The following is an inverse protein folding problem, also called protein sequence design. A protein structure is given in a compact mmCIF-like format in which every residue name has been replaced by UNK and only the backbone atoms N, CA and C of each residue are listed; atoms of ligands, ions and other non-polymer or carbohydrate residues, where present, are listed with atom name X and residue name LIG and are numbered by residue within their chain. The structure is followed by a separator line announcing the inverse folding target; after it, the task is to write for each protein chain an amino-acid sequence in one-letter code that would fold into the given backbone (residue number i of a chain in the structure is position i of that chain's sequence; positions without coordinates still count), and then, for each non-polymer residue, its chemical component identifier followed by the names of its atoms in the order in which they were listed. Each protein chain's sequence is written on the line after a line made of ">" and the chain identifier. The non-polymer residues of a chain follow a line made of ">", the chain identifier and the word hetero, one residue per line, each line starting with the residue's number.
data_IF_751444400148
#
_entry.id   IF_751444400148
#
_cell.length_a   1.000
_cell.length_b   1.000
_cell.length_c   1.000
_cell.angle_alpha   90.00
_cell.angle_beta   90.00
_cell.angle_gamma   90.00
#
_symmetry.space_group_name_H-M   'P 1'
#
loop_
_entity.id
_entity.type
_entity.pdbx_description
1 polymer ?
#
# COMPACT_ATOMS: atom_id res chain seq x y z
N UNK A 1 -18.84 14.99 12.48
CA UNK A 1 -17.34 16.24 12.25
C UNK A 1 -16.49 15.11 12.06
N UNK A 2 -15.93 15.73 10.67
CA UNK A 2 -14.31 15.43 10.08
C UNK A 2 -13.20 16.36 10.90
N UNK A 3 -12.29 16.22 10.71
CA UNK A 3 -11.31 16.92 10.58
C UNK A 3 -9.87 16.08 9.60
N UNK A 4 -9.76 17.63 9.04
CA UNK A 4 -8.65 17.58 7.85
C UNK A 4 -7.66 18.30 8.06
N UNK A 5 -6.01 17.90 7.77
CA UNK A 5 -4.85 19.00 7.57
C UNK A 5 -5.00 19.37 6.35
N UNK A 6 -4.88 20.78 5.63
CA UNK A 6 -4.80 21.07 3.84
C UNK A 6 -3.59 21.38 3.90
N UNK A 7 -2.34 21.76 4.86
CA UNK A 7 -1.37 22.64 4.44
C UNK A 7 -0.08 22.36 4.87
N UNK A 8 1.10 22.33 4.18
CA UNK A 8 2.30 22.00 5.03
C UNK A 8 3.19 23.42 5.32
N UNK A 9 2.91 24.56 5.07
CA UNK A 9 3.55 26.01 5.76
C UNK A 9 3.06 26.13 6.46
N UNK A 10 1.65 26.18 7.27
CA UNK A 10 1.09 26.59 8.26
C UNK A 10 -0.36 25.30 8.50
N UNK A 11 -0.77 25.02 9.03
CA UNK A 11 -1.49 24.22 9.99
C UNK A 11 -3.17 24.28 9.52
N UNK A 12 -3.82 23.93 8.64
CA UNK A 12 -5.32 24.37 8.48
C UNK A 12 -6.15 23.16 8.43
N UNK A 13 -6.55 23.27 9.88
CA UNK A 13 -7.43 22.27 10.27
C UNK A 13 -9.38 22.85 10.15
N UNK A 14 -9.58 21.82 8.82
CA UNK A 14 -11.04 21.76 8.82
C UNK A 14 -11.49 20.85 9.72
N UNK A 15 -12.72 21.73 10.45
CA UNK A 15 -13.82 21.02 11.05
C UNK A 15 -15.40 20.89 10.24
N UNK A 16 -15.68 20.20 9.81
CA UNK A 16 -17.01 20.14 8.68
C UNK A 16 -17.95 18.84 9.75
N UNK A 17 -18.85 19.57 10.24
CA UNK A 17 -20.18 19.02 10.79
C UNK A 17 -21.44 19.54 9.94
N UNK A 18 -22.24 18.24 10.05
CA UNK A 18 -23.54 18.60 9.00
C UNK A 18 -24.69 18.22 10.68
N UNK A 19 -25.46 19.29 10.49
CA UNK A 19 -26.76 19.21 11.60
C UNK A 19 -28.05 19.58 11.17
N UNK A 20 -29.65 19.37 11.47
CA UNK A 20 -30.87 19.27 10.80
C UNK A 20 -31.36 20.68 11.73
N UNK A 21 -30.46 21.58 12.90
CA UNK A 21 -31.01 22.36 13.80
C UNK A 21 -30.33 23.30 14.05
N UNK A 22 -30.74 24.35 13.42
CA UNK A 22 -29.35 25.67 13.79
C UNK A 22 -29.84 26.98 13.53
N UNK A 23 -31.34 27.64 13.73
CA UNK A 23 -31.31 28.77 14.19
C UNK A 23 -31.18 29.09 15.86
N UNK A 24 -30.40 29.70 16.20
CA UNK A 24 -30.62 30.10 17.63
C UNK A 24 -29.35 29.74 18.75
N UNK A 25 -28.54 27.91 18.52
CA UNK A 25 -27.98 27.49 19.17
C UNK A 25 -26.44 27.92 19.34
N UNK A 26 -26.00 28.55 20.08
CA UNK A 26 -24.26 28.65 20.10
C UNK A 26 -23.52 27.45 20.17
N UNK A 27 -22.72 27.37 19.31
CA UNK A 27 -21.75 26.25 19.22
C UNK A 27 -20.70 26.54 19.49
N UNK A 28 -19.79 25.24 21.02
CA UNK A 28 -18.64 25.26 21.68
C UNK A 28 -17.66 24.69 21.04
N UNK A 29 -16.88 25.19 19.85
CA UNK A 29 -15.98 24.44 19.44
C UNK A 29 -14.36 24.63 20.10
N UNK A 30 -13.43 23.51 20.36
CA UNK A 30 -12.51 23.65 21.14
C UNK A 30 -11.42 22.93 20.21
N UNK A 31 -10.24 23.47 20.01
CA UNK A 31 -9.23 22.66 19.28
C UNK A 31 -7.94 22.78 20.75
N UNK A 32 -7.47 21.51 20.53
CA UNK A 32 -6.37 21.47 21.51
C UNK A 32 -5.24 20.80 20.39
N UNK A 33 -4.05 21.60 20.35
CA UNK A 33 -2.94 20.92 20.07
C UNK A 33 -2.04 20.55 21.23
N UNK A 34 -1.97 19.60 21.86
CA UNK A 34 -1.07 18.76 22.84
C UNK A 34 -1.41 19.43 24.00
N UNK A 35 -2.61 19.39 24.35
CA UNK A 35 -3.53 20.44 25.11
C UNK A 35 -3.17 21.88 25.83
N UNK A 36 -2.67 22.07 24.47
CA UNK A 36 -2.85 23.78 24.54
C UNK A 36 -4.33 23.97 23.50
N UNK A 37 -4.89 24.82 23.99
CA UNK A 37 -5.91 25.67 23.51
C UNK A 37 -5.82 26.62 22.10
N UNK A 38 -6.14 26.20 21.29
CA UNK A 38 -6.24 27.41 20.11
C UNK A 38 -7.31 28.11 19.80
N UNK A 39 -7.08 29.58 20.19
CA UNK A 39 -8.60 30.70 20.38
C UNK A 39 -8.71 30.98 18.91
N UNK A 40 -7.53 31.03 17.80
CA UNK A 40 -8.02 32.00 16.79
C UNK A 40 -8.59 30.85 15.66
N UNK A 41 -9.62 30.76 15.33
CA UNK A 41 -10.47 29.54 14.10
C UNK A 41 -11.42 30.93 13.85
N UNK A 42 -11.54 30.77 12.53
CA UNK A 42 -12.56 31.23 11.19
C UNK A 42 -13.86 30.15 11.30
N UNK A 43 -15.21 31.00 11.34
CA UNK A 43 -16.17 29.98 11.26
C UNK A 43 -16.69 30.75 9.71
N UNK A 44 -17.15 29.12 8.98
CA UNK A 44 -17.82 29.27 8.11
C UNK A 44 -19.33 28.65 7.66
N UNK A 45 -20.49 29.07 7.95
CA UNK A 45 -21.54 28.58 8.04
C UNK A 45 -22.35 28.65 6.66
N UNK A 46 -22.80 27.09 6.28
CA UNK A 46 -23.80 27.28 4.83
C UNK A 46 -24.71 26.43 4.88
N UNK A 47 -25.76 26.69 4.62
CA UNK A 47 -26.79 25.95 4.66
C UNK A 47 -27.45 25.35 3.41
N UNK A 48 -26.98 24.11 3.00
CA UNK A 48 -27.50 22.78 1.75
C UNK A 48 -28.69 22.86 1.26
N UNK A 49 -28.96 22.26 0.44
CA UNK A 49 -30.59 22.21 -0.52
C UNK A 49 -31.37 21.14 0.36
N UNK A 50 -30.40 20.46 0.64
CA UNK A 50 -31.54 19.29 1.41
C UNK A 50 -31.66 19.51 3.38
N UNK A 51 -31.55 20.92 3.08
CA UNK A 51 -31.84 21.21 4.37
C UNK A 51 -30.95 21.30 5.62
N UNK A 52 -30.20 20.58 5.48
CA UNK A 52 -28.71 20.54 6.37
C UNK A 52 -28.07 22.03 6.26
N UNK A 53 -27.36 22.08 7.76
CA UNK A 53 -26.71 23.16 8.09
C UNK A 53 -25.01 22.45 7.93
N UNK A 54 -24.24 22.89 7.41
CA UNK A 54 -23.17 23.10 7.66
C UNK A 54 -22.05 23.93 8.09
N UNK A 55 -21.10 23.64 9.18
CA UNK A 55 -20.34 24.54 9.49
C UNK A 55 -18.74 23.99 9.62
N UNK A 56 -17.51 24.67 8.54
CA UNK A 56 -16.82 24.64 8.53
C UNK A 56 -15.86 25.80 9.60
N UNK A 57 -14.82 24.96 10.19
CA UNK A 57 -13.94 25.97 11.03
C UNK A 57 -12.54 25.81 10.78
N UNK A 58 -12.14 26.91 10.43
CA UNK A 58 -10.71 27.01 10.10
C UNK A 58 -9.75 27.54 10.79
N UNK A 59 -8.69 26.61 11.59
CA UNK A 59 -7.81 27.25 12.40
C UNK A 59 -6.60 27.02 11.66
N UNK A 60 -5.46 27.97 12.17
CA UNK A 60 -3.99 28.31 11.47
C UNK A 60 -3.34 28.28 13.06
N UNK A 61 -2.11 27.01 12.49
CA UNK A 61 -1.25 26.92 14.00
C UNK A 61 0.39 26.97 12.99
N UNK A 62 0.78 27.55 14.09
CA UNK A 62 2.32 28.24 13.21
C UNK A 62 2.92 27.13 13.05
N UNK A 63 3.98 26.98 12.26
CA UNK A 63 4.56 25.59 12.43
C UNK A 63 5.70 25.91 13.75
N UNK A 64 6.28 26.88 14.18
CA UNK A 64 7.44 27.23 15.38
C UNK A 64 6.40 26.91 16.35
N UNK A 65 5.64 26.67 16.75
CA UNK A 65 4.78 25.80 17.92
C UNK A 65 4.65 24.49 17.99
N UNK A 66 5.17 23.75 17.51
CA UNK A 66 4.54 22.17 17.26
C UNK A 66 5.64 21.18 16.37
N UNK A 67 6.61 20.48 17.23
CA UNK A 67 7.14 19.25 16.82
C UNK A 67 6.40 17.91 16.57
N UNK A 68 6.50 17.31 15.72
CA UNK A 68 6.06 16.30 15.58
C UNK A 68 6.31 15.47 16.19
N UNK A 69 5.47 13.68 16.43
CA UNK A 69 4.10 13.72 16.20
C UNK A 69 2.99 14.71 17.15
N UNK A 70 2.36 15.59 16.92
CA UNK A 70 1.06 16.33 17.47
C UNK A 70 0.10 15.75 17.41
N UNK A 71 -0.86 15.25 18.20
CA UNK A 71 -2.36 15.14 18.37
C UNK A 71 -2.95 16.69 18.42
N UNK A 72 -4.07 17.05 17.48
CA UNK A 72 -4.91 17.08 17.27
C UNK A 72 -6.16 17.03 17.95
N UNK A 73 -6.64 17.39 18.80
CA UNK A 73 -7.73 17.29 19.70
C UNK A 73 -8.84 18.44 19.28
N UNK A 74 -10.14 18.08 18.67
CA UNK A 74 -11.06 18.73 18.27
C UNK A 74 -12.56 18.30 19.35
N UNK A 75 -13.09 19.08 20.23
CA UNK A 75 -14.26 19.09 20.50
C UNK A 75 -15.08 19.85 20.40
N UNK A 76 -16.43 19.06 20.26
CA UNK A 76 -17.54 19.61 20.16
C UNK A 76 -18.37 19.66 21.18
N UNK A 77 -19.04 20.69 21.73
CA UNK A 77 -19.96 20.98 22.93
C UNK A 77 -21.72 21.28 22.50
N UNK A 78 -22.38 20.87 22.77
CA UNK A 78 -23.52 22.05 22.64
C UNK A 78 -24.28 22.26 23.84
N UNK A 79 -23.73 23.91 24.54
CA UNK A 79 -24.78 24.40 25.40
C UNK A 79 -26.22 24.07 25.68
N UNK A 80 -26.49 23.51 27.00
CA UNK A 80 -28.16 23.01 26.85
C UNK A 80 -28.33 21.72 26.72
N UNK A 81 -27.53 20.83 25.82
CA UNK A 81 -27.19 19.38 26.13
C UNK A 81 -26.18 18.38 26.49
N UNK A 82 -26.76 17.37 26.47
CA UNK A 82 -25.50 16.16 26.79
C UNK A 82 -24.65 16.07 25.53
N UNK A 83 -24.83 16.56 24.71
CA UNK A 83 -24.26 16.23 23.67
C UNK A 83 -22.85 17.05 23.33
N UNK A 84 -22.08 15.66 23.16
CA UNK A 84 -20.19 16.12 23.36
C UNK A 84 -19.85 14.72 21.90
N UNK A 85 -19.39 15.77 21.34
CA UNK A 85 -18.33 15.06 20.00
C UNK A 85 -16.66 15.09 20.10
N UNK A 86 -16.04 14.26 19.93
CA UNK A 86 -14.87 14.77 20.02
C UNK A 86 -13.70 13.70 18.95
N UNK A 87 -12.80 13.97 18.22
CA UNK A 87 -12.00 13.65 17.19
C UNK A 87 -10.92 14.09 17.05
N UNK A 88 -9.53 12.94 17.23
CA UNK A 88 -8.44 12.87 17.09
C UNK A 88 -7.77 12.57 16.05
N UNK A 89 -6.66 13.54 15.71
CA UNK A 89 -5.59 13.09 14.26
C UNK A 89 -4.19 13.59 15.02
N UNK A 90 -3.15 12.61 14.79
CA UNK A 90 -1.87 12.53 15.24
C UNK A 90 -1.44 13.36 13.20
N UNK A 91 -0.54 14.24 13.64
CA UNK A 91 0.46 14.27 12.70
C UNK A 91 2.11 13.90 12.72
N UNK A 92 2.55 13.27 11.47
CA UNK A 92 3.38 13.11 11.31
C UNK A 92 4.22 13.69 10.33
N UNK A 93 5.22 14.48 10.62
CA UNK A 93 6.25 14.86 9.76
C UNK A 93 6.44 13.97 7.99
N UNK A 94 5.67 14.77 7.26
CA UNK A 94 6.56 13.86 5.94
C UNK A 94 7.95 14.77 5.87
N UNK A 95 9.04 13.39 5.54
CA UNK A 95 10.22 14.13 5.49
C UNK A 95 10.87 14.93 4.05
N UNK A 96 11.09 16.01 4.27
CA UNK A 96 11.32 16.62 3.20
C UNK A 96 12.56 16.28 2.49
N UNK A 97 12.98 15.35 1.81
CA UNK A 97 14.48 15.09 1.06
C UNK A 97 14.85 16.27 1.18
N UNK A 98 16.32 16.28 1.67
CA UNK A 98 17.36 16.39 1.73
C UNK A 98 17.79 16.39 0.25
N UNK A 99 18.45 17.69 -0.29
CA UNK A 99 18.02 17.87 -1.82
C UNK A 99 19.92 18.04 -1.78
N UNK A 100 20.96 17.46 -2.48
CA UNK A 100 22.10 18.06 -2.14
C UNK A 100 22.69 19.35 -3.02
N UNK A 101 23.56 19.57 -2.43
CA UNK A 101 23.89 21.26 -2.61
C UNK A 101 25.04 21.02 -3.84
N UNK A 102 25.94 20.33 -3.99
CA UNK A 102 26.48 20.41 -4.96
C UNK A 102 26.27 19.53 -6.29
N UNK A 103 24.85 18.97 -6.17
CA UNK A 103 24.21 18.72 -7.20
C UNK A 103 24.14 18.75 -8.63
N UNK A 104 24.90 20.19 -8.94
CA UNK A 104 24.68 20.78 -10.03
C UNK A 104 26.22 20.39 -10.78
N UNK A 105 27.46 19.67 -9.99
CA UNK A 105 28.14 19.11 -10.22
C UNK A 105 28.59 17.66 -9.89
N UNK A 106 27.66 17.34 -9.35
CA UNK A 106 27.49 15.78 -8.92
C UNK A 106 26.93 15.29 -10.37
N UNK A 107 26.15 15.92 -11.11
CA UNK A 107 24.94 15.72 -11.98
C UNK A 107 25.62 15.28 -13.16
N UNK A 108 27.21 16.41 -13.59
CA UNK A 108 27.54 16.18 -14.56
C UNK A 108 28.77 14.46 -14.80
N UNK A 109 28.97 14.36 -13.38
CA UNK A 109 29.64 13.49 -13.09
C UNK A 109 29.17 11.93 -13.47
N UNK A 110 27.63 11.84 -12.91
CA UNK A 110 26.75 10.32 -13.04
C UNK A 110 26.68 10.98 -14.86
N UNK A 111 26.50 11.54 -15.05
CA UNK A 111 25.88 11.39 -17.00
C UNK A 111 26.97 11.20 -17.73
N UNK A 112 29.03 12.22 -17.34
CA UNK A 112 29.66 10.99 -18.28
C UNK A 112 29.91 10.02 -18.00
N UNK A 113 30.08 9.63 -16.75
CA UNK A 113 30.31 8.45 -16.39
C UNK A 113 29.02 7.14 -17.00
N UNK A 114 28.30 7.79 -16.86
CA UNK A 114 26.67 7.13 -17.72
C UNK A 114 27.05 6.98 -19.16
N UNK A 115 27.04 8.01 -19.89
CA UNK A 115 27.92 8.03 -21.40
C UNK A 115 28.96 7.21 -21.57
N UNK A 116 29.63 7.07 -20.92
CA UNK A 116 31.35 6.70 -20.85
C UNK A 116 30.81 4.87 -21.25
N UNK A 117 29.83 4.72 -19.62
CA UNK A 117 29.21 3.11 -19.39
C UNK A 117 28.84 2.85 -20.70
N UNK A 118 27.78 3.62 -21.86
CA UNK A 118 27.00 3.52 -22.76
C UNK A 118 27.67 3.62 -24.03
N UNK A 119 28.86 4.12 -23.86
CA UNK A 119 29.00 3.99 -25.01
C UNK A 119 29.77 2.75 -26.05
N UNK A 120 29.76 2.72 -27.45
CA UNK A 120 29.84 1.55 -28.41
C UNK A 120 31.15 1.00 -28.21
N UNK A 121 32.13 1.95 -27.86
CA UNK A 121 33.43 1.94 -28.03
C UNK A 121 34.01 1.01 -26.37
N UNK A 122 32.78 1.25 -25.42
CA UNK A 122 33.06 0.48 -24.22
C UNK A 122 33.35 -1.22 -24.40
N UNK A 123 35.15 -1.09 -23.78
CA UNK A 123 35.51 -2.73 -23.92
C UNK A 123 35.66 -3.30 -22.44
N UNK A 124 34.38 -4.23 -22.13
CA UNK A 124 34.25 -4.66 -20.50
C UNK A 124 35.31 -5.75 -19.80
N UNK A 125 36.70 -6.45 -21.48
CA UNK A 125 37.64 -6.57 -20.51
C UNK A 125 38.54 -5.68 -20.09
N UNK A 126 38.67 -4.36 -20.53
CA UNK A 126 39.71 -3.67 -19.91
C UNK A 126 39.23 -2.99 -18.95
N UNK A 127 37.49 -2.50 -18.36
CA UNK A 127 36.52 -2.16 -17.37
C UNK A 127 37.09 -2.37 -16.20
N UNK A 128 36.97 -4.22 -16.34
CA UNK A 128 36.89 -5.08 -15.05
C UNK A 128 38.02 -5.23 -14.12
N UNK A 129 39.35 -4.35 -14.67
CA UNK A 129 40.06 -3.79 -13.92
C UNK A 129 40.27 -2.87 -12.85
N UNK A 130 39.03 -2.02 -13.10
CA UNK A 130 38.68 -0.66 -12.25
C UNK A 130 37.30 -0.54 -11.60
N UNK A 131 36.54 -1.26 -12.60
CA UNK A 131 35.71 -1.25 -11.78
C UNK A 131 35.70 -2.67 -11.20
N UNK A 132 35.78 -3.14 -10.50
CA UNK A 132 35.94 -4.53 -9.02
C UNK A 132 34.53 -4.53 -8.36
N UNK A 133 34.69 -5.34 -7.05
CA UNK A 133 33.89 -6.06 -6.55
C UNK A 133 33.79 -4.50 -5.30
N UNK A 134 35.18 -3.70 -4.95
CA UNK A 134 34.81 -2.66 -4.08
C UNK A 134 34.30 -1.54 -4.75
N UNK A 135 34.62 -1.72 -6.15
CA UNK A 135 33.78 -0.32 -6.24
C UNK A 135 32.40 -0.45 -6.49
N UNK A 136 31.92 -1.60 -6.58
CA UNK A 136 30.08 -2.22 -6.56
C UNK A 136 29.87 -2.00 -5.19
N UNK A 137 30.50 -2.19 -4.36
CA UNK A 137 30.26 -1.74 -2.49
C UNK A 137 30.12 -0.77 -1.91
N UNK A 138 30.89 0.52 -2.81
CA UNK A 138 30.67 1.64 -2.58
C UNK A 138 29.65 2.64 -3.37
N UNK A 139 29.45 2.06 -4.25
CA UNK A 139 28.51 2.46 -5.73
C UNK A 139 26.86 2.07 -4.65
N UNK A 140 26.77 0.81 -4.17
CA UNK A 140 25.75 0.41 -3.62
C UNK A 140 25.63 1.30 -2.29
N UNK A 141 26.21 1.89 -1.62
CA UNK A 141 26.24 2.32 -0.47
C UNK A 141 25.85 3.92 -0.34
N UNK A 142 26.07 4.19 -1.82
CA UNK A 142 25.65 5.78 -2.07
C UNK A 142 23.70 5.66 -2.31
N UNK A 143 23.18 4.23 -2.41
CA UNK A 143 22.00 4.12 -2.77
C UNK A 143 20.57 4.84 -1.69
N UNK A 144 21.92 4.85 -0.50
CA UNK A 144 21.10 5.65 0.37
C UNK A 144 20.99 7.13 0.68
N UNK A 145 21.68 7.70 -0.14
CA UNK A 145 21.13 8.86 -0.49
C UNK A 145 19.64 9.30 -0.15
N UNK A 146 19.88 10.59 0.34
CA UNK A 146 18.16 11.67 0.49
C UNK A 146 17.86 11.55 -0.58
N UNK A 147 18.46 12.24 -1.92
CA UNK A 147 18.47 13.06 -3.01
C UNK A 147 17.77 11.79 -4.07
N UNK A 148 16.48 11.88 -4.24
CA UNK A 148 16.02 10.92 -5.49
C UNK A 148 16.68 11.40 -6.71
N UNK A 149 17.22 12.19 -6.76
CA UNK A 149 17.74 12.51 -8.05
C UNK A 149 19.23 11.73 -8.50
N UNK A 150 19.62 11.61 -7.18
CA UNK A 150 21.46 11.10 -7.27
C UNK A 150 20.87 8.62 -7.27
N UNK A 151 19.76 8.42 -6.67
CA UNK A 151 19.32 7.48 -6.88
C UNK A 151 19.37 6.89 -7.53
N UNK A 152 18.18 8.03 -8.83
CA UNK A 152 17.66 7.49 -10.20
C UNK A 152 19.31 7.52 -11.11
N UNK A 153 20.26 8.03 -11.09
CA UNK A 153 21.28 7.80 -11.99
C UNK A 153 22.30 6.52 -11.54
N UNK A 154 22.16 6.35 -9.97
CA UNK A 154 22.67 5.41 -9.54
C UNK A 154 21.99 4.33 -10.12
N UNK A 155 20.75 3.64 -10.28
CA UNK A 155 20.16 3.14 -10.64
C UNK A 155 20.00 3.19 -11.66
N UNK A 156 20.39 3.39 -12.96
CA UNK A 156 20.61 3.45 -14.08
C UNK A 156 22.08 3.12 -14.28
N UNK A 157 23.28 3.75 -13.76
CA UNK A 157 24.03 3.33 -13.70
C UNK A 157 24.76 1.60 -13.17
N UNK A 158 23.93 1.10 -11.85
CA UNK A 158 24.18 0.05 -11.71
C UNK A 158 23.65 -1.43 -12.49
N UNK A 159 22.79 -0.44 -13.06
CA UNK A 159 21.63 -1.90 -14.46
C UNK A 159 22.76 -1.79 -15.14
N UNK A 160 23.43 -0.72 -16.03
CA UNK A 160 24.55 -0.48 -16.75
C UNK A 160 25.77 -1.58 -16.51
N UNK A 161 26.21 -1.62 -15.59
CA UNK A 161 27.17 -2.44 -14.95
C UNK A 161 26.83 -3.93 -14.56
N UNK A 162 25.60 -4.11 -14.37
CA UNK A 162 25.14 -5.30 -14.22
C UNK A 162 24.96 -6.00 -15.78
N UNK A 163 24.39 -5.34 -16.67
CA UNK A 163 24.24 -5.74 -18.22
C UNK A 163 25.89 -5.71 -18.55
N UNK A 164 26.31 -4.88 -18.89
CA UNK A 164 28.03 -5.22 -19.56
C UNK A 164 29.06 -6.22 -18.67
N UNK A 165 28.75 -6.08 -17.46
CA UNK A 165 30.03 -7.01 -16.93
C UNK A 165 29.70 -8.11 -16.18
N UNK A 166 29.22 -9.07 -16.93
CA UNK A 166 28.86 -10.49 -16.29
C UNK A 166 29.87 -10.98 -15.18
N UNK A 167 30.57 -10.80 -14.96
CA UNK A 167 31.82 -11.37 -13.86
C UNK A 167 31.00 -10.85 -11.85
N UNK A 168 30.41 -9.56 -12.30
CA UNK A 168 30.35 -8.60 -11.35
C UNK A 168 28.49 -9.44 -11.02
N UNK A 169 27.58 -9.97 -11.73
CA UNK A 169 26.35 -10.39 -11.27
C UNK A 169 26.15 -11.36 -10.08
N UNK A 170 26.70 -12.15 -9.93
CA UNK A 170 26.49 -12.77 -8.76
C UNK A 170 26.70 -12.10 -7.10
N UNK A 171 27.87 -11.33 -7.63
CA UNK A 171 28.42 -10.78 -6.58
C UNK A 171 27.27 -9.00 -6.75
N UNK A 172 26.73 -8.53 -7.34
CA UNK A 172 25.61 -7.71 -7.28
C UNK A 172 24.30 -8.11 -6.75
N UNK A 173 23.99 -9.28 -7.19
CA UNK A 173 22.86 -10.25 -6.40
C UNK A 173 23.16 -10.05 -4.89
N UNK A 174 24.20 -10.79 -4.71
CA UNK A 174 24.73 -10.69 -3.27
C UNK A 174 24.77 -9.41 -2.63
N UNK A 175 24.85 -8.71 -2.99
CA UNK A 175 25.22 -7.71 -2.19
C UNK A 175 24.05 -6.64 -1.78
N UNK A 176 23.11 -6.64 -3.13
CA UNK A 176 22.02 -5.73 -2.60
C UNK A 176 20.95 -7.11 -2.15
N UNK A 177 21.13 -8.62 -2.05
CA UNK A 177 20.66 -9.43 -0.91
C UNK A 177 21.09 -9.03 0.46
N UNK A 178 22.00 -8.66 0.62
CA UNK A 178 22.52 -7.94 2.37
C UNK A 178 22.18 -6.84 2.49
N UNK A 179 21.91 -5.64 1.77
CA UNK A 179 20.85 -4.69 1.88
C UNK A 179 19.78 -4.58 2.14
N UNK A 180 18.87 -6.11 1.72
CA UNK A 180 17.30 -5.64 2.16
C UNK A 180 17.38 -7.08 3.31
N UNK A 181 18.62 -7.89 3.60
CA UNK A 181 18.55 -8.04 4.81
C UNK A 181 19.27 -7.43 5.79
N UNK A 182 19.75 -6.18 5.67
CA UNK A 182 20.44 -5.61 7.02
C UNK A 182 18.84 -4.34 7.07
N UNK A 183 18.28 -4.34 6.09
CA UNK A 183 16.86 -3.19 6.30
C UNK A 183 15.99 -3.90 6.67
N UNK A 184 15.64 -5.34 6.16
CA UNK A 184 14.51 -6.28 6.91
C UNK A 184 14.53 -6.41 8.39
N UNK A 185 16.02 -6.52 9.07
CA UNK A 185 15.79 -7.11 10.37
C UNK A 185 16.78 -6.44 10.78
N UNK A 186 16.96 -5.04 10.35
CA UNK A 186 18.03 -4.20 11.62
C UNK A 186 17.63 -3.32 11.51
N UNK A 187 18.00 -2.45 10.56
CA UNK A 187 17.60 -0.66 10.50
C UNK A 187 16.10 -0.59 10.26
N UNK A 188 15.34 -1.16 9.28
CA UNK A 188 14.01 -0.78 8.95
C UNK A 188 14.21 0.57 8.10
N UNK A 189 15.17 1.20 7.76
CA UNK A 189 15.58 2.42 6.94
C UNK A 189 16.66 1.98 6.01
N UNK A 190 16.26 2.65 5.10
CA UNK A 190 17.16 2.64 3.41
C UNK A 190 16.12 3.58 2.54
N UNK A 191 17.02 4.49 2.09
CA UNK A 191 16.31 5.25 1.26
C UNK A 191 16.05 4.59 -0.69
N UNK A 192 17.15 3.66 -1.07
CA UNK A 192 17.40 3.52 -1.89
C UNK A 192 16.49 1.94 -2.07
N UNK A 193 15.44 1.94 -1.53
CA UNK A 193 14.87 0.12 -1.70
C UNK A 193 14.40 -0.15 -2.97
N UNK A 194 12.94 1.36 -3.45
CA UNK A 194 12.19 1.52 -4.67
C UNK A 194 13.33 1.10 -5.83
N UNK A 195 14.45 1.74 -6.00
CA UNK A 195 15.41 2.01 -6.99
C UNK A 195 15.94 0.39 -6.97
N UNK A 196 16.24 0.34 -6.14
CA UNK A 196 16.62 -1.38 -6.05
C UNK A 196 16.00 -2.38 -6.65
N UNK A 197 15.24 -2.47 -5.94
CA UNK A 197 14.01 -3.52 -6.78
C UNK A 197 13.85 -2.97 -8.22
N UNK A 198 13.26 -1.90 -8.69
CA UNK A 198 13.09 -1.68 -10.10
C UNK A 198 14.39 -2.20 -11.26
N UNK A 199 15.96 -2.26 -10.26
CA UNK A 199 16.72 -2.89 -11.30
C UNK A 199 16.79 -4.27 -11.02
N UNK A 200 16.13 -4.80 -9.90
CA UNK A 200 15.90 -6.65 -9.97
C UNK A 200 14.62 -6.91 -10.51
N UNK A 201 13.57 -6.10 -10.50
CA UNK A 201 12.65 -6.45 -11.75
C UNK A 201 13.09 -7.03 -12.97
N UNK A 202 13.60 -5.78 -13.12
CA UNK A 202 14.55 -5.98 -14.89
C UNK A 202 15.65 -7.58 -14.69
N UNK A 203 16.09 -7.09 -13.61
CA UNK A 203 17.15 -8.44 -13.60
C UNK A 203 16.26 -10.10 -13.96
N UNK A 204 14.79 -9.87 -12.83
CA UNK A 204 14.12 -11.28 -13.51
C UNK A 204 13.62 -11.23 -14.54
N UNK A 205 12.81 -10.46 -14.83
CA UNK A 205 12.27 -11.00 -16.19
C UNK A 205 13.93 -11.33 -17.38
N UNK A 206 14.53 -11.10 -17.22
CA UNK A 206 15.65 -11.37 -17.60
C UNK A 206 16.57 -13.15 -17.32
N UNK A 207 15.70 -13.79 -16.37
CA UNK A 207 15.88 -15.17 -15.77
C UNK A 207 15.58 -16.03 -17.11
N UNK A 208 17.12 -17.05 -17.04
CA UNK A 208 16.52 -18.31 -17.89
C UNK A 208 15.70 -18.88 -17.64
N UNK A 209 14.79 -19.58 -18.66
CA UNK A 209 14.03 -20.61 -17.82
C UNK A 209 15.04 -22.24 -17.89
N UNK A 210 14.64 -23.08 -17.17
CA UNK A 210 14.34 -23.59 -15.67
C UNK A 210 14.80 -22.27 -15.14
N UNK A 211 14.13 -21.56 -13.66
CA UNK A 211 15.05 -21.27 -12.83
C UNK A 211 15.40 -21.61 -11.67
N UNK A 212 16.72 -21.37 -11.32
CA UNK A 212 17.85 -21.86 -10.66
C UNK A 212 16.98 -21.79 -9.12
N UNK A 213 17.33 -22.67 -8.65
CA UNK A 213 16.78 -22.59 -6.55
C UNK A 213 17.50 -21.58 -6.34
N UNK A 214 18.38 -20.72 -6.43
CA UNK A 214 18.89 -19.61 -5.67
C UNK A 214 18.01 -18.25 -5.99
N UNK A 215 16.97 -18.45 -7.15
CA UNK A 215 16.26 -17.17 -7.10
C UNK A 215 15.05 -17.50 -6.81
N UNK A 216 14.50 -19.03 -6.83
CA UNK A 216 13.38 -19.22 -5.92
C UNK A 216 13.92 -18.66 -4.13
N UNK A 217 14.85 -18.99 -3.87
CA UNK A 217 15.44 -18.69 -2.25
C UNK A 217 15.57 -17.15 -2.41
N UNK A 218 15.34 -16.32 -3.30
CA UNK A 218 15.51 -14.81 -3.65
C UNK A 218 14.08 -14.28 -3.37
N UNK A 219 13.46 -14.86 -3.68
CA UNK A 219 11.95 -14.48 -3.98
C UNK A 219 11.50 -15.12 -2.45
N UNK A 220 11.36 -16.42 -1.61
CA UNK A 220 11.37 -16.56 -0.93
C UNK A 220 11.46 -15.97 0.57
N UNK A 221 12.74 -15.59 0.74
CA UNK A 221 13.19 -15.30 2.11
C UNK A 221 13.85 -13.86 1.73
N UNK A 222 13.92 -13.35 0.72
CA UNK A 222 13.95 -11.58 0.81
C UNK A 222 12.96 -11.00 -0.33
N UNK A 223 12.05 -11.19 -0.80
CA UNK A 223 11.50 -10.39 -1.58
C UNK A 223 10.04 -10.21 -0.50
N UNK A 224 9.58 -12.29 -0.25
CA UNK A 224 8.09 -11.87 0.28
C UNK A 224 8.55 -11.31 1.93
N UNK A 225 9.57 -11.27 2.70
CA UNK A 225 9.63 -10.45 3.92
C UNK A 225 9.43 -9.17 3.81
N UNK A 226 9.96 -8.57 2.57
CA UNK A 226 10.36 -6.92 2.52
C UNK A 226 8.79 -6.46 2.68
N UNK A 227 7.45 -6.94 2.74
CA UNK A 227 6.36 -7.16 3.09
C UNK A 227 6.21 -6.83 4.30
N UNK A 228 6.65 -6.88 5.20
CA UNK A 228 6.86 -6.70 6.69
C UNK A 228 7.24 -5.44 7.28
N UNK A 229 8.03 -4.76 6.48
CA UNK A 229 8.24 -3.14 6.84
C UNK A 229 7.80 -2.12 6.77
N UNK A 230 7.24 -1.26 8.03
CA UNK A 230 6.63 -0.31 7.99
C UNK A 230 6.44 0.02 6.88
N UNK A 231 7.65 1.04 6.24
CA UNK A 231 7.92 1.61 4.94
C UNK A 231 7.47 1.12 3.74
N UNK A 232 6.47 0.07 3.92
CA UNK A 232 6.23 -0.73 2.38
C UNK A 232 5.64 0.21 1.56
N UNK A 233 4.78 1.24 1.88
CA UNK A 233 4.15 2.08 0.61
C UNK A 233 5.45 3.00 0.30
N UNK A 234 6.72 2.78 0.28
CA UNK A 234 7.53 3.71 -0.86
C UNK A 234 8.04 2.95 -1.72
N UNK A 235 8.09 1.83 -1.12
CA UNK A 235 8.64 0.72 -2.45
C UNK A 235 7.29 -1.08 -2.94
N UNK A 236 6.38 -0.86 -2.66
CA UNK A 236 5.08 -1.12 -2.95
C UNK A 236 5.28 -1.49 -4.62
N UNK A 237 4.97 -0.39 -5.04
CA UNK A 237 4.70 -1.22 -6.64
C UNK A 237 5.97 -2.07 -7.36
N UNK A 238 7.40 -1.71 -7.13
CA UNK A 238 7.96 -2.18 -7.17
C UNK A 238 8.15 -3.27 -7.06
N UNK A 239 8.06 -3.38 -5.52
CA UNK A 239 8.00 -5.22 -4.99
C UNK A 239 6.84 -5.93 -5.53
N UNK A 240 5.72 -5.62 -5.75
CA UNK A 240 4.97 -6.45 -6.50
C UNK A 240 4.69 -6.68 -8.00
N UNK A 241 5.55 -5.67 -8.68
CA UNK A 241 6.13 -5.90 -9.79
C UNK A 241 7.21 -7.51 -9.89
N UNK A 242 7.97 -7.55 -9.05
CA UNK A 242 9.05 -8.47 -8.93
C UNK A 242 8.27 -9.47 -8.30
N UNK A 243 7.16 -9.77 -7.46
CA UNK A 243 6.83 -10.91 -7.27
C UNK A 243 5.75 -11.51 -8.38
N UNK A 244 4.93 -10.74 -9.34
CA UNK A 244 4.16 -10.82 -10.36
C UNK A 244 5.34 -11.52 -11.14
N UNK A 245 6.82 -10.87 -12.06
CA UNK A 245 7.45 -11.31 -12.17
C UNK A 245 7.92 -12.64 -12.48
N UNK A 246 7.94 -13.08 -10.76
CA UNK A 246 8.42 -14.17 -10.81
C UNK A 246 7.13 -15.76 -10.82
N UNK A 247 6.15 -15.18 -10.61
CA UNK A 247 5.13 -16.30 -10.89
C UNK A 247 4.45 -15.98 -12.56
N UNK A 248 4.90 -15.30 -13.42
CA UNK A 248 5.05 -15.35 -14.80
C UNK A 248 6.15 -15.98 -15.33
N UNK A 249 7.54 -16.23 -14.35
CA UNK A 249 8.19 -17.33 -15.22
C UNK A 249 8.10 -18.59 -14.50
N UNK A 250 7.50 -18.97 -13.74
CA UNK A 250 7.21 -20.19 -12.86
C UNK A 250 6.03 -20.08 -11.60
N UNK A 251 4.89 -20.50 -12.24
CA UNK A 251 3.38 -20.35 -11.67
C UNK A 251 3.84 -21.24 -10.54
N UNK A 252 4.83 -22.76 -10.47
CA UNK A 252 4.29 -23.33 -9.18
C UNK A 252 4.79 -23.00 -8.14
N UNK A 253 5.41 -21.15 -7.91
CA UNK A 253 5.86 -20.66 -7.19
C UNK A 253 4.39 -19.98 -6.28
N UNK A 254 3.04 -19.64 -7.18
CA UNK A 254 2.43 -18.61 -6.63
C UNK A 254 1.85 -19.11 -5.07
N UNK A 255 1.64 -20.85 -4.71
CA UNK A 255 0.84 -21.18 -3.90
C UNK A 255 1.93 -20.92 -2.54
N UNK A 256 3.30 -20.84 -2.84
CA UNK A 256 4.40 -20.58 -1.37
C UNK A 256 3.86 -18.77 -1.48
N UNK A 257 4.03 -17.97 -2.28
CA UNK A 257 3.72 -16.84 -2.21
C UNK A 257 2.72 -16.31 -1.63
N UNK A 258 1.30 -16.70 -2.26
CA UNK A 258 -0.06 -16.64 -1.46
C UNK A 258 -0.29 -16.86 -0.07
N UNK A 259 0.12 -17.90 0.32
CA UNK A 259 0.51 -18.62 1.67
C UNK A 259 1.33 -17.65 2.57
N UNK A 260 2.37 -17.13 2.03
CA UNK A 260 3.15 -15.91 2.72
C UNK A 260 2.83 -14.52 2.76
N UNK A 261 2.06 -14.23 1.77
CA UNK A 261 1.18 -12.88 1.82
C UNK A 261 0.24 -12.76 3.20
N UNK A 262 -0.22 -13.85 2.82
CA UNK A 262 -1.61 -14.33 4.03
C UNK A 262 -1.19 -14.15 5.49
N UNK A 263 0.14 -14.77 5.47
CA UNK A 263 0.77 -14.87 6.69
C UNK A 263 1.20 -13.63 7.15
N UNK A 264 1.75 -12.66 6.24
CA UNK A 264 1.77 -11.43 6.53
C UNK A 264 1.19 -10.20 6.56
N UNK A 265 -0.04 -10.98 6.75
CA UNK A 265 -1.39 -9.70 6.34
C UNK A 265 -1.50 -9.20 7.42
N UNK A 266 -1.39 -7.66 7.04
CA UNK A 266 -1.55 -6.79 8.18
C UNK A 266 -2.92 -6.53 9.15
N UNK A 267 -2.48 -6.15 10.18
CA UNK A 267 -3.60 -6.34 11.01
C UNK A 267 -4.32 -5.09 12.00
N UNK A 268 -3.47 -3.93 11.69
CA UNK A 268 -3.05 -2.48 12.61
C UNK A 268 -2.79 -1.31 11.76
N UNK A 269 -2.77 -1.95 10.07
CA UNK A 269 -2.49 -0.79 9.12
C UNK A 269 -3.03 -1.04 7.96
N UNK A 270 -4.33 -0.16 8.13
CA UNK A 270 -5.18 -0.38 6.80
C UNK A 270 -4.65 0.23 5.41
N UNK A 271 -4.00 1.23 5.18
CA UNK A 271 -3.09 1.21 4.01
C UNK A 271 -2.48 -0.02 3.40
N UNK A 272 -1.84 -0.59 4.45
CA UNK A 272 -0.72 -1.57 3.98
C UNK A 272 -1.80 -2.68 3.37
N UNK A 273 -3.05 -2.91 4.24
CA UNK A 273 -3.84 -4.19 3.74
C UNK A 273 -4.20 -3.51 2.35
N UNK A 274 -4.75 -2.32 2.30
CA UNK A 274 -5.04 -1.83 1.00
C UNK A 274 -3.85 -2.05 -0.38
N UNK A 275 -2.86 -1.95 0.07
CA UNK A 275 -1.66 -2.93 -0.62
C UNK A 275 -1.53 -3.94 -0.73
N UNK A 276 -1.72 -4.78 0.12
CA UNK A 276 -1.72 -5.92 0.23
C UNK A 276 -3.25 -7.02 -0.82
N UNK A 277 -4.12 -5.59 -0.45
CA UNK A 277 -5.20 -6.24 -1.81
C UNK A 277 -4.79 -6.01 -2.92
N UNK A 278 -4.05 -4.80 -3.88
CA UNK A 278 -3.79 -4.33 -4.50
C UNK A 278 -2.72 -5.66 -5.25
N UNK A 279 -1.95 -6.20 -4.64
CA UNK A 279 -0.94 -6.90 -5.13
C UNK A 279 -1.32 -8.47 -5.04
N UNK A 280 -2.21 -8.64 -4.51
CA UNK A 280 -2.99 -9.57 -4.78
C UNK A 280 -4.14 -10.05 -5.61
N UNK A 281 -4.45 -8.92 -6.31
CA UNK A 281 -5.27 -8.57 -7.44
C UNK A 281 -4.31 -8.83 -8.82
N UNK A 282 -3.35 -8.11 -8.58
CA UNK A 282 -1.98 -8.51 -10.08
C UNK A 282 -1.88 -10.01 -9.75
N UNK A 283 -1.34 -10.50 -8.90
CA UNK A 283 -1.23 -12.20 -8.68
C UNK A 283 -2.28 -13.14 -8.56
N UNK A 284 -3.17 -12.62 -8.73
CA UNK A 284 -4.49 -13.56 -9.34
C UNK A 284 -4.94 -12.93 -10.57
N UNK A 285 -4.68 -11.80 -11.09
CA UNK A 285 -4.80 -11.58 -13.04
C UNK A 285 -3.64 -12.62 -13.74
N UNK A 286 -2.68 -13.24 -13.46
CA UNK A 286 -1.86 -14.17 -13.72
C UNK A 286 -1.65 -15.50 -12.95
N UNK A 287 -2.27 -15.85 -11.90
CA UNK A 287 -2.72 -17.46 -11.64
C UNK A 287 -3.28 -18.04 -12.85
N UNK A 288 -2.27 -19.71 -12.91
CA UNK A 288 -3.13 -20.57 -13.49
C UNK A 288 -4.07 -21.18 -12.82
N UNK A 289 -5.92 -21.92 -13.02
CA UNK A 289 -6.78 -22.47 -12.21
C UNK A 289 -6.42 -23.31 -11.70
N UNK A 290 -5.36 -24.10 -11.69
CA UNK A 290 -4.79 -25.41 -11.32
C UNK A 290 -3.81 -24.74 -9.71
N UNK A 291 -3.40 -24.08 -9.99
CA UNK A 291 -2.49 -22.95 -8.57
C UNK A 291 -3.59 -22.66 -7.91
N UNK A 292 -4.32 -21.72 -8.63
CA UNK A 292 -5.70 -20.94 -7.64
C UNK A 292 -6.40 -21.83 -6.93
N UNK A 293 -6.82 -23.33 -7.32
CA UNK A 293 -7.89 -24.33 -5.91
C UNK A 293 -6.71 -24.59 -4.83
N UNK A 294 -5.48 -24.55 -4.95
CA UNK A 294 -4.45 -24.86 -3.98
C UNK A 294 -4.66 -23.48 -3.08
N UNK A 295 -5.08 -22.42 -3.27
CA UNK A 295 -5.19 -21.41 -2.27
C UNK A 295 -6.51 -20.45 -2.29
N UNK A 296 -7.39 -20.95 -2.79
CA UNK A 296 -8.72 -20.54 -3.11
C UNK A 296 -9.68 -20.45 -1.60
N UNK A 297 -9.22 -21.32 -0.87
CA UNK A 297 -10.03 -21.84 0.36
C UNK A 297 -9.38 -20.23 1.54
N UNK A 298 -8.02 -20.56 1.90
CA UNK A 298 -7.33 -19.57 2.92
C UNK A 298 -7.57 -17.85 2.44
N UNK A 299 -7.53 -17.95 1.00
CA UNK A 299 -7.43 -16.68 0.12
C UNK A 299 -9.03 -15.57 0.76
N UNK A 300 -10.00 -16.25 0.13
CA UNK A 300 -11.71 -15.76 0.31
C UNK A 300 -11.97 -16.21 1.42
N UNK A 301 -11.60 -16.99 2.57
CA UNK A 301 -11.58 -16.65 4.07
C UNK A 301 -10.64 -15.45 4.92
N UNK A 302 -9.60 -14.94 3.63
CA UNK A 302 -9.51 -13.37 3.90
C UNK A 302 -10.17 -12.34 3.37
N UNK A 303 -10.44 -12.69 2.24
CA UNK A 303 -11.00 -11.50 1.44
C UNK A 303 -12.24 -11.05 2.46
N UNK A 304 -13.06 -12.19 2.50
CA UNK A 304 -14.28 -12.47 3.10
C UNK A 304 -14.21 -11.34 4.91
N UNK A 305 -13.02 -11.38 5.48
CA UNK A 305 -12.69 -10.59 6.33
C UNK A 305 -12.33 -9.38 6.15
N UNK A 306 -12.03 -8.75 4.68
CA UNK A 306 -11.55 -7.80 4.15
C UNK A 306 -13.09 -7.08 4.17
N UNK A 307 -14.02 -7.31 3.49
CA UNK A 307 -15.37 -7.22 2.87
C UNK A 307 -16.31 -6.70 4.21
N UNK A 308 -15.88 -7.61 5.45
CA UNK A 308 -16.28 -7.20 6.59
C UNK A 308 -15.56 -6.15 7.17
N UNK A 309 -14.59 -5.61 6.95
CA UNK A 309 -13.65 -4.89 7.53
C UNK A 309 -14.78 -3.35 7.88
N UNK A 310 -14.79 -2.51 8.76
CA UNK A 310 -15.60 -1.41 9.11
C UNK A 310 -14.91 -0.02 8.37
N UNK A 311 -13.38 -0.54 8.22
CA UNK A 311 -12.64 0.71 7.24
C UNK A 311 -13.26 0.33 5.84
N UNK A 312 -13.45 1.92 5.15
CA UNK A 312 -14.32 1.32 4.18
C UNK A 312 -13.43 1.36 3.37
N UNK A 313 -12.26 2.04 2.90
CA UNK A 313 -11.59 1.39 1.56
C UNK A 313 -10.98 0.30 1.92
N UNK A 314 -10.82 -1.01 2.76
CA UNK A 314 -10.73 -1.84 3.09
C UNK A 314 -11.72 -3.09 2.51
N UNK A 315 -13.13 -2.48 3.23
CA UNK A 315 -13.84 -3.09 2.34
C UNK A 315 -14.34 -2.81 0.78
N UNK A 316 -14.35 -1.54 0.58
CA UNK A 316 -14.15 -0.74 -1.10
C UNK A 316 -12.77 -1.39 -1.88
N UNK A 317 -11.82 -2.39 -1.77
CA UNK A 317 -10.82 -2.25 -2.18
C UNK A 317 -11.06 -4.24 -2.73
N UNK A 318 -11.82 -4.62 -1.36
CA UNK A 318 -11.79 -5.90 -1.86
C UNK A 318 -13.16 -6.25 -2.26
N UNK A 319 -14.11 -5.42 -2.20
CA UNK A 319 -15.12 -5.53 -3.22
C UNK A 319 -14.84 -5.32 -4.27
N UNK A 320 -13.77 -4.47 -5.21
CA UNK A 320 -13.70 -4.37 -6.31
C UNK A 320 -13.53 -5.83 -7.01
N UNK A 321 -13.07 -6.70 -6.57
CA UNK A 321 -12.23 -7.90 -6.85
C UNK A 321 -13.73 -8.52 -7.79
N UNK A 322 -15.07 -8.11 -8.00
CA UNK A 322 -15.68 -8.65 -8.64
C UNK A 322 -16.24 -7.85 -9.98
N UNK A 323 -15.52 -6.57 -9.99
CA UNK A 323 -14.97 -6.33 -11.27
C UNK A 323 -14.29 -6.21 -12.13
N UNK A 324 -13.45 -7.35 -11.25
CA UNK A 324 -11.94 -7.97 -12.27
C UNK A 324 -13.27 -9.02 -12.83
N UNK A 325 -13.19 -9.09 -14.60
CA UNK A 325 -13.63 -10.50 -15.45
C UNK A 325 -12.69 -11.55 -15.19
N UNK A 326 -11.47 -11.99 -15.14
CA UNK A 326 -10.99 -12.87 -15.10
C UNK A 326 -11.00 -13.64 -13.44
N UNK A 327 -10.77 -12.71 -12.33
CA UNK A 327 -11.32 -13.50 -10.99
C UNK A 327 -12.59 -13.86 -11.07
N UNK A 328 -13.49 -13.19 -11.36
CA UNK A 328 -14.80 -13.76 -11.46
C UNK A 328 -15.06 -15.43 -12.29
N UNK A 329 -14.39 -15.54 -13.17
CA UNK A 329 -14.08 -16.47 -14.02
C UNK A 329 -13.83 -17.62 -13.08
N UNK A 330 -12.78 -17.28 -12.24
CA UNK A 330 -12.03 -18.47 -11.42
C UNK A 330 -12.77 -18.89 -10.23
N UNK A 331 -13.98 -17.15 -9.68
CA UNK A 331 -15.28 -17.79 -8.90
C UNK A 331 -16.36 -18.65 -9.32
N UNK A 332 -16.29 -18.71 -10.90
CA UNK A 332 -17.52 -19.09 -11.22
C UNK A 332 -17.11 -20.87 -11.03
N UNK A 333 -16.10 -20.94 -11.58
CA UNK A 333 -15.58 -22.82 -11.60
C UNK A 333 -15.62 -23.03 -10.45
N UNK A 334 -15.32 -22.63 -9.62
CA UNK A 334 -14.81 -22.98 -8.19
C UNK A 334 -16.18 -22.05 -7.22
N UNK A 335 -17.53 -21.45 -7.48
CA UNK A 335 -18.50 -21.12 -6.57
C UNK A 335 -18.94 -22.47 -5.39
N UNK A 336 -18.58 -23.84 -5.80
CA UNK A 336 -19.13 -25.27 -4.53
C UNK A 336 -18.73 -24.30 -3.66
N UNK A 337 -17.18 -23.63 -3.07
CA UNK A 337 -16.32 -23.92 -2.55
C UNK A 337 -16.37 -22.39 -1.77
N UNK A 338 -16.13 -21.38 -2.98
CA UNK A 338 -16.21 -19.81 -2.39
C UNK A 338 -17.28 -18.99 -2.24
N UNK A 339 -18.59 -19.46 -2.65
CA UNK A 339 -20.05 -19.17 -2.71
C UNK A 339 -19.74 -19.15 -1.04
N UNK A 340 -20.07 -20.31 -0.35
CA UNK A 340 -20.08 -20.56 1.33
C UNK A 340 -19.53 -20.03 2.30
N UNK A 341 -18.26 -19.40 1.72
CA UNK A 341 -17.21 -18.43 2.40
C UNK A 341 -17.46 -17.18 2.31
N UNK A 342 -17.98 -16.89 1.54
CA UNK A 342 -18.20 -15.61 1.51
C UNK A 342 -19.37 -15.12 1.65
N UNK A 343 -20.20 -15.63 1.39
CA UNK A 343 -22.04 -15.35 1.97
C UNK A 343 -22.32 -14.89 3.05
N UNK A 344 -21.89 -15.74 4.15
CA UNK A 344 -21.85 -14.81 6.00
C UNK A 344 -21.53 -13.17 5.65
N UNK A 345 -20.30 -13.20 5.59
CA UNK A 345 -19.84 -11.58 5.11
C UNK A 345 -20.80 -11.03 4.28
N UNK A 346 -21.00 -11.06 3.02
CA UNK A 346 -21.61 -10.22 2.25
C UNK A 346 -23.32 -9.77 3.10
N UNK A 347 -23.93 -11.00 3.31
CA UNK A 347 -25.05 -11.11 3.94
C UNK A 347 -25.29 -10.02 4.97
N UNK A 348 -24.43 -10.65 5.96
CA UNK A 348 -24.32 -9.83 7.39
C UNK A 348 -24.49 -8.09 7.10
N UNK A 349 -23.20 -8.26 6.21
CA UNK A 349 -22.92 -6.54 5.86
C UNK A 349 -23.51 -5.60 4.68
N UNK A 350 -24.20 -6.33 4.04
CA UNK A 350 -25.46 -5.84 3.42
C UNK A 350 -26.92 -4.87 4.30
N UNK A 351 -26.94 -5.25 5.45
CA UNK A 351 -27.65 -4.97 6.77
C UNK A 351 -27.12 -3.77 7.54
N UNK A 352 -25.72 -4.07 7.72
CA UNK A 352 -25.34 -3.72 8.92
C UNK A 352 -24.40 -2.26 8.40
N UNK A 353 -23.49 -2.84 7.68
CA UNK A 353 -22.35 -1.72 7.23
C UNK A 353 -23.00 -0.14 7.08
N UNK A 354 -22.15 0.97 7.99
CA UNK A 354 -22.54 2.45 7.99
C UNK A 354 -22.47 3.18 6.82
N UNK A 355 -21.51 2.22 5.72
CA UNK A 355 -21.02 3.61 4.17
C UNK A 355 -22.40 2.54 3.26
N UNK A 356 -22.93 3.87 2.82
CA UNK A 356 -24.01 3.11 1.90
C UNK A 356 -23.35 2.88 0.19
N UNK A 357 -22.18 3.07 -0.33
CA UNK A 357 -21.62 3.22 -1.11
C UNK A 357 -20.94 1.60 -1.11
N UNK A 358 -20.77 1.46 0.15
CA UNK A 358 -19.96 -0.73 0.06
C UNK A 358 -21.42 -1.07 0.38
N UNK A 359 -22.35 -0.71 0.99
CA UNK A 359 -23.78 -1.43 0.70
C UNK A 359 -23.86 -1.33 -0.76
N UNK A 360 -23.88 -0.70 -2.01
CA UNK A 360 -23.86 -0.75 -2.92
C UNK A 360 -23.28 -2.22 -4.15
N UNK A 361 -22.00 -1.78 -3.33
CA UNK A 361 -21.47 -2.62 -4.12
C UNK A 361 -21.11 -4.13 -3.18
N UNK A 362 -21.75 -4.19 -2.12
CA UNK A 362 -22.50 -5.73 -1.38
C UNK A 362 -23.16 -6.16 -2.53
N UNK A 363 -24.49 -5.51 -2.60
CA UNK A 363 -25.67 -5.85 -3.13
C UNK A 363 -25.53 -6.33 -4.68
N UNK A 364 -24.04 -5.85 -5.35
CA UNK A 364 -23.61 -6.32 -6.68
C UNK A 364 -23.13 -7.20 -6.30
N UNK A 365 -22.07 -7.61 -5.37
CA UNK A 365 -21.29 -8.98 -5.64
C UNK A 365 -22.65 -10.40 -4.99
N UNK A 366 -23.59 -9.92 -4.11
CA UNK A 366 -24.63 -10.37 -4.06
C UNK A 366 -25.52 -11.25 -5.27
N UNK A 367 -25.90 -10.03 -5.89
CA UNK A 367 -26.44 -10.27 -7.03
C UNK A 367 -25.81 -11.47 -8.67
N UNK A 368 -24.33 -10.89 -8.62
CA UNK A 368 -23.57 -11.55 -9.41
C UNK A 368 -23.37 -13.53 -8.86
N UNK A 369 -23.23 -13.44 -7.66
CA UNK A 369 -23.12 -14.35 -6.97
C UNK A 369 -24.20 -15.04 -6.89
N UNK A 370 -25.44 -14.86 -7.11
CA UNK A 370 -26.84 -15.24 -7.32
C UNK A 370 -27.16 -15.65 -9.31
N UNK A 371 -26.87 -14.69 -9.93
CA UNK A 371 -26.36 -15.34 -11.31
C UNK A 371 -25.90 -16.47 -11.56
N UNK A 372 -24.53 -16.45 -10.76
CA UNK A 372 -23.84 -17.34 -11.12
C UNK A 372 -24.37 -18.88 -10.55
N UNK A 373 -25.15 -18.86 -9.58
CA UNK A 373 -25.54 -20.29 -8.75
C UNK A 373 -26.77 -20.10 -8.02
N UNK A 374 -28.22 -19.70 -8.88
CA UNK A 374 -28.69 -19.52 -7.82
C UNK A 374 -29.17 -20.14 -6.55
N UNK A 375 -29.29 -21.78 -7.14
CA UNK A 375 -29.41 -23.04 -6.27
C UNK A 375 -28.20 -23.19 -5.25
N UNK A 376 -27.22 -22.84 -5.09
CA UNK A 376 -26.52 -22.73 -3.97
C UNK A 376 -26.42 -21.65 -3.63
N UNK A 377 -26.70 -20.56 -3.63
CA UNK A 377 -27.27 -19.11 -3.09
C UNK A 377 -28.42 -19.55 -2.40
N UNK A 378 -29.63 -20.03 -2.34
CA UNK A 378 -30.64 -20.40 -2.20
C UNK A 378 -30.31 -21.00 -0.67
N UNK A 379 -29.56 -22.36 -0.67
CA UNK A 379 -28.72 -23.18 0.03
C UNK A 379 -28.13 -22.40 1.22
N UNK A 380 -27.00 -21.67 0.56
CA UNK A 380 -25.81 -20.84 1.98
C UNK A 380 -26.73 -19.74 2.73
N UNK A 381 -28.19 -19.33 1.85
CA UNK A 381 -29.02 -18.34 2.78
C UNK A 381 -30.11 -19.43 3.51
N UNK A 382 -30.25 -20.74 3.38
CA UNK A 382 -30.44 -21.54 4.60
C UNK A 382 -30.04 -21.88 4.83
N UNK A 383 -28.95 -22.21 5.10
CA UNK A 383 -27.66 -22.60 6.17
C UNK A 383 -27.68 -21.49 7.00
N UNK A 384 -27.27 -20.29 6.71
CA UNK A 384 -27.37 -19.31 7.27
C UNK A 384 -28.37 -18.97 8.12
N UNK A 385 -29.58 -18.91 7.75
CA UNK A 385 -30.61 -18.71 8.62
C UNK A 385 -30.51 -20.03 10.12
N UNK A 386 -30.62 -20.96 9.53
CA UNK A 386 -30.92 -21.94 10.44
C UNK A 386 -29.52 -21.77 11.43
N UNK A 387 -28.07 -21.74 11.11
CA UNK A 387 -27.15 -21.37 11.99
C UNK A 387 -27.43 -19.96 12.97
N UNK A 388 -27.33 -19.34 12.64
CA UNK A 388 -28.41 -17.92 13.70
C UNK A 388 -29.40 -18.30 14.27
N UNK A 389 -30.11 -19.28 14.37
CA UNK A 389 -31.35 -19.41 15.20
C UNK A 389 -31.19 -20.65 15.99
N UNK A 390 -29.74 -21.05 16.14
CA UNK A 390 -29.37 -21.77 16.88
C UNK A 390 -28.75 -21.14 17.69
#
# INVERSE_FOLDING_TARGET
>A
MLLLIKSKYNFELEVMQRSTYFPGIFLVLCCRVDDMLVDSGTEKKRRKEDGMYESILTWRVPRVQVDPPVTFNCALSIPGTNYTARRETIYYKEDEPTLEASWPHLQFVYELFLRFLESPDFTPATAKRYIDQQFVLQLLDLFDSEDPRERDFLKTVLHRIYGKLLGLRAFIRKQINNVFYRFIYETEHHNGIAELLEILGSIINGFALPLKEEHKQFLLKVLLPLHKVKSLSVYHPQLAYCVVQFLEKDPSLTEPVIKSLLKFWPKTHSPKEVMFLNELEEILDVIEPAEFQKVMEPLFRQIAKCVSSPHFQVAERALYYWNNEYIMSLISENSQVILPIMFPSLYRNSKTHWNKTIHGLIYNALKLFMEMNQKLFDECNKNFKQENQM
#
